data_IF_760888010213
#
_entry.id   IF_760888010213
#
_cell.length_a   1.000
_cell.length_b   1.000
_cell.length_c   1.000
_cell.angle_alpha   90.00
_cell.angle_beta   90.00
_cell.angle_gamma   90.00
#
_symmetry.space_group_name_H-M   'P 1'
#
loop_
_entity.id
_entity.type
_entity.pdbx_description
1 polymer ?
#
# COMPACT_ATOMS: atom_id res chain seq x y z
N UNK A 1 -27.22 34.42 -17.14
CA UNK A 1 -26.71 34.14 -15.74
C UNK A 1 -25.98 32.75 -15.56
N UNK A 2 -24.70 33.18 -15.78
CA UNK A 2 -23.31 32.60 -15.83
C UNK A 2 -23.42 31.58 -14.58
N UNK A 3 -23.66 30.01 -14.71
CA UNK A 3 -23.38 29.13 -13.42
C UNK A 3 -21.57 29.47 -13.14
N UNK A 4 -21.40 29.91 -11.99
CA UNK A 4 -19.98 30.05 -11.69
C UNK A 4 -19.54 28.75 -11.34
N UNK A 5 -18.74 27.98 -12.44
CA UNK A 5 -18.43 27.15 -11.67
C UNK A 5 -17.07 26.81 -10.97
N UNK A 6 -17.42 26.16 -9.32
CA UNK A 6 -16.29 26.11 -8.29
C UNK A 6 -14.65 25.48 -8.82
N UNK A 7 -13.85 25.45 -8.32
CA UNK A 7 -12.46 25.11 -8.57
C UNK A 7 -12.27 23.57 -8.36
N UNK A 8 -13.19 23.12 -7.68
CA UNK A 8 -13.01 21.58 -7.15
C UNK A 8 -13.91 20.38 -7.68
N UNK A 9 -14.70 20.96 -8.57
CA UNK A 9 -15.67 19.82 -9.01
C UNK A 9 -15.12 18.40 -10.29
N UNK A 10 -14.17 19.13 -11.01
CA UNK A 10 -14.05 17.92 -12.19
C UNK A 10 -12.81 17.98 -12.48
N UNK A 11 -11.63 17.09 -11.78
CA UNK A 11 -10.42 16.58 -12.14
C UNK A 11 -10.86 15.22 -12.91
N UNK A 12 -10.58 15.54 -14.12
CA UNK A 12 -10.57 14.24 -15.20
C UNK A 12 -10.22 12.94 -15.20
N UNK A 13 -9.58 12.52 -14.26
CA UNK A 13 -9.42 11.43 -13.63
C UNK A 13 -10.78 11.01 -12.45
N UNK A 14 -11.00 12.09 -11.90
CA UNK A 14 -12.05 11.06 -10.71
C UNK A 14 -13.02 10.77 -11.32
N UNK A 15 -13.70 11.60 -12.82
CA UNK A 15 -14.66 11.05 -13.82
C UNK A 15 -14.68 9.99 -13.64
N UNK A 16 -13.31 10.10 -14.87
CA UNK A 16 -13.20 8.64 -15.50
C UNK A 16 -12.91 7.34 -14.55
N UNK A 17 -12.59 7.46 -13.21
CA UNK A 17 -12.86 6.74 -11.98
C UNK A 17 -14.40 6.59 -11.68
N UNK A 18 -14.75 7.21 -11.49
CA UNK A 18 -16.93 7.56 -11.50
C UNK A 18 -17.20 6.44 -12.36
N UNK A 19 -16.70 7.04 -13.51
CA UNK A 19 -17.57 6.56 -15.05
C UNK A 19 -17.10 4.33 -14.96
N UNK A 20 -15.78 4.50 -14.73
CA UNK A 20 -15.55 3.24 -14.93
C UNK A 20 -15.93 2.31 -13.35
N UNK A 21 -16.29 2.81 -12.59
CA UNK A 21 -16.78 2.48 -11.19
C UNK A 21 -18.37 2.03 -11.42
N UNK A 22 -18.81 2.96 -11.95
CA UNK A 22 -20.75 2.65 -12.40
C UNK A 22 -20.73 1.44 -13.56
N UNK A 23 -19.55 1.70 -14.47
CA UNK A 23 -19.57 0.15 -15.51
C UNK A 23 -19.46 -0.81 -14.95
N UNK A 24 -18.39 -0.97 -14.07
CA UNK A 24 -18.31 -1.93 -13.25
C UNK A 24 -19.67 -2.73 -12.07
N UNK A 25 -20.35 -1.75 -11.46
CA UNK A 25 -21.82 -2.18 -11.11
C UNK A 25 -22.26 -2.56 -11.79
N UNK A 26 -22.59 -1.86 -13.21
CA UNK A 26 -23.63 -2.38 -14.03
C UNK A 26 -23.05 -4.03 -14.74
N UNK A 27 -21.71 -4.10 -15.13
CA UNK A 27 -21.62 -5.33 -15.80
C UNK A 27 -21.21 -6.68 -14.43
N UNK A 28 -20.84 -6.27 -13.36
CA UNK A 28 -20.77 -7.62 -12.42
C UNK A 28 -21.68 -7.71 -10.98
N UNK A 29 -22.78 -6.68 -11.13
CA UNK A 29 -23.58 -6.61 -10.11
C UNK A 29 -24.90 -6.36 -10.50
N UNK A 30 -25.42 -6.15 -11.19
CA UNK A 30 -26.62 -5.76 -12.48
C UNK A 30 -28.05 -6.96 -12.10
N UNK A 31 -27.33 -8.37 -11.49
CA UNK A 31 -28.18 -9.20 -11.50
C UNK A 31 -28.40 -9.79 -10.16
N UNK A 32 -27.59 -9.30 -9.20
CA UNK A 32 -27.96 -9.15 -7.65
C UNK A 32 -28.95 -7.67 -6.99
N UNK A 33 -29.34 -6.75 -7.99
CA UNK A 33 -30.02 -6.41 -7.52
C UNK A 33 -31.55 -6.05 -9.05
N UNK A 34 -32.56 -6.76 -8.53
CA UNK A 34 -33.79 -6.19 -9.14
C UNK A 34 -34.30 -5.34 -8.91
N UNK A 35 -34.52 -4.82 -7.89
CA UNK A 35 -34.72 -3.27 -7.41
C UNK A 35 -34.44 -2.80 -5.97
N UNK A 36 -33.66 -1.59 -5.69
CA UNK A 36 -33.60 -0.95 -4.98
C UNK A 36 -34.55 -1.07 -3.71
N UNK A 37 -35.27 -1.81 -3.19
CA UNK A 37 -36.15 -1.47 -2.47
C UNK A 37 -35.61 -2.64 -0.90
N UNK A 38 -35.42 -1.47 -0.06
CA UNK A 38 -35.02 -1.25 1.78
C UNK A 38 -36.43 -2.50 2.06
N UNK A 39 -35.84 -3.68 1.90
CA UNK A 39 -36.67 -4.94 3.18
C UNK A 39 -36.03 -4.78 4.40
N UNK A 40 -36.13 -4.50 5.91
CA UNK A 40 -35.45 -4.39 6.92
C UNK A 40 -35.22 -6.59 7.21
N UNK A 41 -34.06 -6.66 6.72
CA UNK A 41 -33.38 -7.89 7.15
C UNK A 41 -31.78 -7.48 7.45
N UNK A 42 -31.57 -8.28 8.57
CA UNK A 42 -29.87 -7.89 9.06
C UNK A 42 -29.24 -6.99 8.62
N UNK A 43 -29.13 -5.91 9.04
CA UNK A 43 -28.11 -4.54 8.47
C UNK A 43 -27.25 -4.57 8.58
N UNK A 44 -26.72 -5.88 9.34
CA UNK A 44 -25.02 -6.22 9.57
C UNK A 44 -24.31 -7.03 8.25
N UNK A 45 -25.12 -8.36 7.76
CA UNK A 45 -24.90 -8.94 6.43
C UNK A 45 -24.72 -8.28 4.94
N UNK A 46 -25.95 -7.06 5.52
CA UNK A 46 -26.56 -6.09 4.18
C UNK A 46 -25.10 -4.75 4.18
N UNK A 47 -24.85 -4.70 4.94
CA UNK A 47 -23.66 -3.71 5.08
C UNK A 47 -22.20 -4.30 4.75
N UNK A 48 -21.97 -5.60 4.94
CA UNK A 48 -20.94 -6.40 4.86
C UNK A 48 -20.98 -6.70 3.19
N UNK A 49 -21.92 -6.86 2.50
CA UNK A 49 -22.61 -7.55 1.04
C UNK A 49 -22.03 -5.82 -0.02
N UNK A 50 -22.69 -4.86 0.45
CA UNK A 50 -22.27 -3.82 0.23
C UNK A 50 -21.11 -3.03 -0.04
N UNK A 51 -20.33 -3.36 1.21
CA UNK A 51 -19.07 -3.15 1.29
C UNK A 51 -18.25 -3.97 0.23
N UNK A 52 -18.64 -5.62 -0.42
CA UNK A 52 -18.11 -6.13 -0.93
C UNK A 52 -18.79 -5.52 -2.44
N UNK A 53 -19.37 -5.58 -2.55
CA UNK A 53 -19.96 -4.96 -3.77
C UNK A 53 -19.28 -3.45 -4.49
N UNK A 54 -19.30 -2.90 -3.52
CA UNK A 54 -18.51 -1.54 -3.71
C UNK A 54 -17.04 -1.92 -3.67
N UNK A 55 -16.66 -2.47 -3.32
CA UNK A 55 -14.86 -2.84 -3.39
C UNK A 55 -14.77 -3.86 -4.39
N UNK A 56 -15.77 -4.40 -4.90
CA UNK A 56 -15.56 -5.32 -6.51
C UNK A 56 -15.62 -4.50 -7.19
N UNK A 57 -16.62 -3.30 -7.36
CA UNK A 57 -16.65 -2.11 -8.53
C UNK A 57 -15.27 -1.12 -8.67
N UNK A 58 -14.77 -0.94 -7.09
CA UNK A 58 -13.52 0.02 -7.21
C UNK A 58 -12.68 -0.94 -7.58
N UNK A 59 -12.49 -2.08 -7.76
CA UNK A 59 -11.49 -3.00 -8.27
C UNK A 59 -11.55 -3.43 -9.61
N UNK A 60 -12.55 -3.42 -10.14
CA UNK A 60 -12.83 -3.67 -11.76
C UNK A 60 -12.59 -2.05 -12.58
N UNK A 61 -12.98 -0.93 -11.48
CA UNK A 61 -12.76 0.75 -12.21
C UNK A 61 -11.03 0.41 -12.18
N UNK A 62 -10.28 0.13 -11.32
CA UNK A 62 -8.95 -0.27 -11.11
C UNK A 62 -8.41 -0.80 -12.19
N UNK A 63 -8.88 -1.58 -12.87
CA UNK A 63 -8.11 -2.83 -13.66
C UNK A 63 -8.41 -2.77 -14.96
N UNK A 64 -9.89 -1.64 -15.24
CA UNK A 64 -10.25 -1.16 -16.44
C UNK A 64 -9.60 -0.10 -16.79
N UNK A 65 -8.97 0.64 -15.98
CA UNK A 65 -8.12 2.04 -16.28
C UNK A 65 -6.77 1.99 -16.34
N UNK A 66 -6.43 0.87 -15.55
CA UNK A 66 -4.86 0.51 -15.40
C UNK A 66 -5.06 -1.04 -15.66
N UNK A 67 -4.52 -1.63 -16.60
CA UNK A 67 -4.88 -2.83 -16.67
C UNK A 67 -2.99 -3.34 -16.28
N UNK A 68 -3.27 -4.83 -15.92
CA UNK A 68 -2.31 -5.05 -15.01
C UNK A 68 -0.83 -5.55 -15.43
N UNK A 69 -0.92 -5.69 -16.90
CA UNK A 69 0.05 -6.59 -17.98
C UNK A 69 0.59 -5.13 -18.22
N UNK A 70 -0.25 -3.77 -18.32
CA UNK A 70 0.33 -2.55 -19.28
C UNK A 70 1.33 -2.05 -18.33
N UNK A 71 0.75 -1.65 -17.16
CA UNK A 71 1.31 -1.19 -16.02
C UNK A 71 2.28 -2.16 -15.40
N UNK A 72 1.94 -3.14 -15.28
CA UNK A 72 4.19 -4.10 -15.50
C UNK A 72 5.18 -3.45 -16.22
N UNK A 73 4.49 -3.63 -17.07
CA UNK A 73 5.41 -3.15 -18.74
C UNK A 73 5.82 -1.69 -18.45
N UNK A 74 4.66 -0.49 -17.77
CA UNK A 74 5.89 0.52 -17.61
C UNK A 74 6.44 0.57 -16.62
N UNK A 75 6.55 -0.08 -15.28
CA UNK A 75 7.22 0.10 -14.92
C UNK A 75 8.73 -1.05 -14.14
N UNK A 76 8.56 -1.79 -15.48
CA UNK A 76 9.27 -2.82 -15.64
C UNK A 76 11.31 -2.18 -15.76
N UNK A 77 12.27 -2.77 -15.15
CA UNK A 77 13.34 -2.21 -15.34
C UNK A 77 13.34 -0.91 -14.48
N UNK A 78 12.76 0.12 -13.76
CA UNK A 78 12.72 1.31 -13.40
C UNK A 78 12.99 1.24 -12.12
N UNK A 79 13.99 1.60 -11.17
CA UNK A 79 13.59 1.55 -9.97
C UNK A 79 12.38 3.01 -9.54
N UNK A 80 11.72 2.23 -8.74
CA UNK A 80 10.21 2.57 -8.47
C UNK A 80 10.37 4.33 -7.55
N UNK A 81 9.86 5.75 -8.33
CA UNK A 81 9.98 6.49 -7.31
C UNK A 81 8.79 7.54 -7.91
N UNK A 82 8.36 8.74 -7.66
CA UNK A 82 7.14 8.80 -7.26
C UNK A 82 7.29 10.24 -9.00
N UNK A 83 8.10 9.94 -9.83
CA UNK A 83 8.34 10.49 -11.17
C UNK A 83 7.82 8.66 -12.49
N UNK A 84 8.03 7.83 -11.80
CA UNK A 84 7.65 7.07 -12.65
C UNK A 84 5.95 6.92 -11.99
N UNK A 85 5.73 6.73 -11.06
CA UNK A 85 4.17 6.57 -10.65
C UNK A 85 3.44 7.61 -10.83
N UNK A 86 3.90 8.97 -11.44
CA UNK A 86 3.35 10.46 -11.77
C UNK A 86 3.23 9.86 -13.42
N UNK A 87 4.37 9.52 -14.05
CA UNK A 87 3.75 9.13 -15.52
C UNK A 87 3.22 8.03 -15.58
N UNK A 88 3.16 7.18 -14.75
CA UNK A 88 1.81 5.80 -14.50
C UNK A 88 0.45 7.04 -14.39
N UNK A 89 0.27 7.59 -13.50
CA UNK A 89 -0.78 8.53 -13.56
C UNK A 89 -1.38 9.16 -14.47
N UNK A 90 -0.53 10.15 -14.98
CA UNK A 90 -0.35 11.33 -16.33
C UNK A 90 -1.06 9.80 -17.57
N UNK A 91 -0.76 8.74 -17.88
CA UNK A 91 -0.77 8.41 -18.80
C UNK A 91 -2.24 7.52 -18.78
N UNK A 92 -2.33 6.98 -18.25
CA UNK A 92 -3.98 6.19 -17.42
C UNK A 92 -4.69 7.43 -17.12
N UNK A 93 -4.62 8.63 -16.90
CA UNK A 93 -5.27 9.66 -16.64
C UNK A 93 -6.01 9.56 -15.37
N UNK A 94 -5.62 9.13 -14.56
CA UNK A 94 -5.92 8.83 -13.21
C UNK A 94 -5.13 9.82 -12.41
N UNK A 95 -5.46 9.37 -10.56
CA UNK A 95 -5.30 10.51 -9.70
C UNK A 95 -3.49 10.02 -9.52
N UNK A 96 -2.97 10.49 -8.98
CA UNK A 96 -1.07 9.74 -8.67
C UNK A 96 -1.53 8.56 -7.14
N UNK A 97 -2.98 9.09 -6.39
CA UNK A 97 -2.93 8.22 -5.39
C UNK A 97 -3.66 6.31 -5.98
N UNK A 98 -4.51 6.61 -7.03
CA UNK A 98 -4.66 5.36 -7.93
C UNK A 98 -3.71 4.67 -8.56
N UNK A 99 -2.99 5.50 -9.02
CA UNK A 99 -1.32 4.96 -9.69
C UNK A 99 -0.65 4.14 -8.56
N UNK A 100 -0.35 4.96 -7.37
CA UNK A 100 0.58 4.56 -6.40
C UNK A 100 0.02 3.05 -5.63
N UNK A 101 -1.55 3.16 -5.25
CA UNK A 101 -2.61 1.98 -5.33
C UNK A 101 -2.05 0.75 -6.14
N UNK A 102 -2.29 1.01 -7.44
CA UNK A 102 -1.99 0.15 -8.47
C UNK A 102 -0.52 -0.69 -8.06
N UNK A 103 0.43 0.16 -8.12
CA UNK A 103 1.30 -0.10 -8.15
C UNK A 103 2.04 -1.09 -6.69
N UNK A 104 1.41 -0.80 -5.35
CA UNK A 104 1.04 -1.34 -4.44
C UNK A 104 0.52 -2.87 -4.31
N UNK A 105 -0.38 -2.81 -5.36
CA UNK A 105 -0.98 -4.51 -5.53
C UNK A 105 0.08 -5.45 -6.01
N UNK A 106 0.32 -4.27 -7.23
CA UNK A 106 1.66 -5.53 -8.09
C UNK A 106 2.42 -5.53 -7.44
N UNK A 107 3.11 -5.03 -7.03
CA UNK A 107 4.70 -5.35 -6.70
C UNK A 107 4.74 -6.03 -5.68
N UNK A 108 6.01 -6.90 -5.54
CA UNK A 108 6.62 -7.49 -4.76
C UNK A 108 7.07 -6.91 -3.61
N UNK A 109 7.75 -5.69 -4.03
CA UNK A 109 8.42 -4.74 -2.74
C UNK A 109 7.44 -4.75 -1.48
N UNK A 110 8.47 -4.90 -0.73
CA UNK A 110 7.67 -4.35 0.68
C UNK A 110 7.54 -2.80 0.57
N UNK A 111 6.25 -2.33 0.49
CA UNK A 111 5.95 -0.87 0.59
C UNK A 111 4.83 -0.56 1.48
N UNK A 112 4.85 0.54 1.64
CA UNK A 112 3.42 1.76 2.31
C UNK A 112 3.03 3.10 1.97
N UNK A 113 2.46 3.13 1.25
CA UNK A 113 1.64 4.31 1.21
C UNK A 113 0.78 5.21 2.57
N UNK A 114 1.43 6.06 2.91
CA UNK A 114 0.66 6.59 3.97
C UNK A 114 0.05 8.14 3.50
N UNK A 115 -1.33 8.55 4.26
CA UNK A 115 -1.61 9.48 3.75
C UNK A 115 -2.15 10.38 5.22
N UNK A 116 -1.63 11.16 4.81
CA UNK A 116 -1.37 12.10 6.66
C UNK A 116 -2.27 13.72 5.89
N UNK A 117 -3.09 14.14 7.64
CA UNK A 117 -3.20 15.31 7.17
C UNK A 117 -2.90 16.18 8.44
N UNK A 118 -2.62 17.21 8.63
CA UNK A 118 -1.73 18.17 9.63
C UNK A 118 -0.74 17.63 10.51
N UNK A 119 0.26 16.52 10.28
CA UNK A 119 0.95 15.71 10.58
C UNK A 119 0.25 14.30 11.45
N UNK A 120 -1.05 13.99 10.82
CA UNK A 120 -1.63 12.49 11.79
C UNK A 120 -2.29 11.77 10.53
N UNK A 121 -1.80 10.41 10.79
CA UNK A 121 -1.98 9.59 9.85
C UNK A 121 -3.54 9.28 9.26
N UNK A 122 -4.17 9.36 8.18
CA UNK A 122 -5.36 9.03 8.43
C UNK A 122 -5.59 7.66 7.63
N UNK A 123 -5.09 7.69 6.87
CA UNK A 123 -5.00 5.92 6.25
C UNK A 123 -3.47 5.43 5.58
N UNK A 124 -3.30 4.31 5.67
CA UNK A 124 -2.03 3.36 5.08
C UNK A 124 -2.25 2.42 4.05
N UNK A 125 -2.12 2.08 3.05
CA UNK A 125 -1.95 0.89 2.59
C UNK A 125 -0.68 0.35 2.39
N UNK A 126 -0.92 -1.22 1.88
CA UNK A 126 0.44 -1.56 1.91
C UNK A 126 0.35 -2.46 1.07
N UNK A 127 1.62 -2.90 0.29
CA UNK A 127 1.87 -4.17 -0.78
C UNK A 127 1.20 -5.25 0.05
N UNK A 128 1.61 -6.17 -0.43
CA UNK A 128 1.18 -7.42 0.33
C UNK A 128 2.38 -8.04 1.01
N UNK A 129 3.64 -7.84 0.81
CA UNK A 129 4.65 -7.62 1.97
C UNK A 129 4.33 -6.60 3.10
N UNK A 130 3.93 -5.84 2.54
CA UNK A 130 3.75 -4.34 3.40
C UNK A 130 2.28 -4.71 4.21
N UNK A 131 1.79 -5.53 4.24
CA UNK A 131 0.78 -5.42 4.77
C UNK A 131 0.34 -5.22 5.83
N UNK A 132 1.01 -6.07 7.03
CA UNK A 132 0.88 -6.11 8.41
C UNK A 132 1.23 -4.70 8.54
N UNK A 133 2.62 -3.87 7.92
CA UNK A 133 3.03 -2.40 8.35
C UNK A 133 1.68 -1.52 8.35
N UNK A 134 0.42 -1.64 7.03
CA UNK A 134 -0.08 -0.31 7.41
C UNK A 134 -1.18 -0.55 8.03
N UNK A 135 -1.81 -1.88 8.53
CA UNK A 135 -2.57 -2.41 9.48
C UNK A 135 -1.66 -1.66 10.58
N UNK A 136 -1.01 -1.81 11.13
CA UNK A 136 -0.07 -1.21 12.50
C UNK A 136 -0.52 0.01 12.20
N UNK A 137 -0.29 0.72 10.90
CA UNK A 137 -0.55 2.31 11.29
C UNK A 137 -2.15 2.85 10.97
N UNK A 138 -2.99 1.56 10.73
CA UNK A 138 -4.61 2.11 10.51
C UNK A 138 -5.13 1.64 11.94
N UNK A 139 -4.53 1.23 12.76
CA UNK A 139 -4.49 0.37 13.91
C UNK A 139 -4.87 2.20 14.74
N UNK A 140 -6.02 2.02 15.60
CA UNK A 140 -6.19 3.22 16.24
C UNK A 140 -5.60 3.49 17.97
N UNK A 141 -5.00 4.39 18.38
CA UNK A 141 -4.24 4.61 19.68
C UNK A 141 -5.36 3.89 20.02
N UNK A 142 -5.08 3.67 22.14
CA UNK A 142 -5.79 2.90 23.02
C UNK A 142 -7.11 4.31 23.25
N UNK A 143 -6.69 4.86 22.86
CA UNK A 143 -8.05 6.40 23.18
C UNK A 143 -8.65 6.64 22.00
N UNK A 144 -8.67 6.15 20.62
CA UNK A 144 -9.27 6.21 19.61
C UNK A 144 -8.84 7.45 18.96
N UNK A 145 -7.52 7.58 19.68
CA UNK A 145 -6.97 8.89 18.23
C UNK A 145 -6.05 8.19 17.48
N UNK A 146 -5.72 8.90 15.95
CA UNK A 146 -5.27 8.59 15.39
C UNK A 146 -3.68 8.93 15.24
N UNK A 147 -2.69 7.75 14.90
CA UNK A 147 -1.63 7.94 14.89
C UNK A 147 -0.81 9.09 14.31
N UNK A 148 -0.33 9.75 15.06
CA UNK A 148 1.17 11.19 14.73
C UNK A 148 1.35 10.57 13.72
N UNK A 149 2.67 11.37 12.68
CA UNK A 149 3.71 10.56 12.16
C UNK A 149 4.54 11.03 12.75
N UNK A 150 5.89 10.06 12.57
CA UNK A 150 7.13 10.02 13.43
C UNK A 150 7.86 11.68 13.17
N UNK A 151 8.05 12.14 14.67
CA UNK A 151 8.59 13.54 14.80
C UNK A 151 9.68 13.44 13.69
N UNK A 152 10.69 12.54 13.71
CA UNK A 152 12.29 11.70 12.79
C UNK A 152 11.76 11.87 11.24
N UNK A 153 10.72 11.59 10.87
CA UNK A 153 10.58 11.01 9.55
C UNK A 153 10.68 12.29 8.54
N UNK A 154 11.35 11.79 7.72
CA UNK A 154 11.88 12.72 5.96
C UNK A 154 9.75 13.70 6.22
N UNK A 155 9.15 13.20 5.95
CA UNK A 155 7.65 13.74 5.57
C UNK A 155 7.41 15.15 7.02
N UNK A 156 7.82 15.14 8.00
CA UNK A 156 7.90 16.31 9.41
C UNK A 156 8.93 17.10 9.52
N UNK A 157 10.06 16.62 8.69
CA UNK A 157 11.62 17.44 8.85
C UNK A 157 11.22 18.32 7.64
N UNK A 158 11.31 19.77 7.88
CA UNK A 158 10.68 21.20 7.55
C UNK A 158 11.86 20.94 6.61
N UNK A 159 12.36 20.89 5.27
CA UNK A 159 12.93 21.19 3.91
C UNK A 159 12.47 21.93 3.39
N UNK A 160 13.27 22.55 2.50
CA UNK A 160 13.05 23.74 1.99
C UNK A 160 11.69 23.49 0.46
N UNK A 161 11.68 22.12 0.60
CA UNK A 161 11.12 21.40 -0.83
C UNK A 161 9.54 20.75 -0.25
N UNK A 162 8.18 21.17 -0.04
CA UNK A 162 7.35 20.23 0.12
C UNK A 162 7.09 18.93 -0.97
N UNK A 163 8.28 18.54 -1.38
CA UNK A 163 8.00 17.51 -2.28
C UNK A 163 9.51 16.77 -2.51
N UNK A 164 9.76 15.30 -1.98
CA UNK A 164 10.93 14.53 -2.45
C UNK A 164 10.49 13.41 -3.01
N UNK A 165 10.61 12.99 -4.70
CA UNK A 165 9.99 12.39 -5.24
C UNK A 165 10.88 10.93 -5.94
N UNK A 166 12.09 10.97 -5.66
CA UNK A 166 13.27 10.14 -5.09
C UNK A 166 13.53 9.45 -4.43
N UNK A 167 13.21 10.11 -2.69
CA UNK A 167 12.70 9.47 -1.51
C UNK A 167 14.57 9.76 -0.93
N UNK A 168 14.47 10.14 0.25
CA UNK A 168 15.47 10.39 1.34
C UNK A 168 15.92 8.44 2.32
N UNK A 169 17.03 8.42 2.03
CA UNK A 169 17.05 7.01 3.46
C UNK A 169 17.06 7.33 4.69
N UNK A 170 16.20 6.59 4.87
CA UNK A 170 15.95 7.28 6.85
C UNK A 170 15.61 5.77 7.64
N UNK A 171 16.05 5.09 8.54
CA UNK A 171 15.98 4.15 10.11
C UNK A 171 14.61 3.86 9.58
N UNK A 172 14.15 2.47 9.58
CA UNK A 172 12.97 1.83 9.21
C UNK A 172 12.52 1.77 10.42
N UNK A 173 13.13 2.11 11.52
CA UNK A 173 12.27 2.00 13.19
C UNK A 173 12.02 3.41 13.00
N UNK A 174 12.28 4.32 12.49
CA UNK A 174 11.39 5.95 12.73
C UNK A 174 10.06 5.73 12.83
N UNK A 175 9.43 4.61 11.82
CA UNK A 175 8.14 4.36 11.51
C UNK A 175 7.53 2.95 11.88
N UNK A 176 8.86 2.07 12.04
CA UNK A 176 7.96 0.77 12.51
C UNK A 176 9.62 -0.13 13.54
N UNK A 177 9.46 0.95 14.87
CA UNK A 177 9.77 -0.05 15.89
C UNK A 177 10.80 -1.47 16.28
N UNK A 178 9.93 -2.36 15.44
CA UNK A 178 9.99 -3.37 15.46
C UNK A 178 10.80 -4.01 14.38
N UNK A 179 11.08 -3.30 13.42
CA UNK A 179 12.24 -3.71 12.12
C UNK A 179 13.44 -3.65 12.90
N UNK A 180 14.35 -4.32 12.24
CA UNK A 180 15.63 -4.70 12.70
C UNK A 180 16.94 -3.21 12.85
N UNK A 181 17.56 -2.83 13.73
CA UNK A 181 18.32 -2.35 14.02
C UNK A 181 19.23 -2.06 12.54
N UNK A 182 19.66 -0.45 12.03
CA UNK A 182 20.56 -0.70 11.18
C UNK A 182 19.43 -0.52 9.61
N UNK A 183 18.13 -1.09 9.99
CA UNK A 183 17.14 -1.46 8.51
C UNK A 183 16.92 -0.11 7.90
N UNK A 184 17.71 -0.10 6.71
CA UNK A 184 17.49 1.48 5.77
C UNK A 184 16.36 1.38 4.81
N UNK A 185 15.18 2.29 5.13
CA UNK A 185 13.85 2.34 4.57
C UNK A 185 14.14 3.70 3.62
N UNK A 186 13.44 3.50 2.16
CA UNK A 186 13.48 5.16 1.63
C UNK A 186 11.84 5.60 1.60
N UNK A 187 11.68 6.55 1.92
CA UNK A 187 10.97 7.88 2.09
C UNK A 187 10.79 8.61 1.10
N UNK A 188 9.72 8.77 0.27
CA UNK A 188 9.60 9.75 -0.99
C UNK A 188 7.77 10.82 -0.12
N UNK A 189 8.41 11.80 -0.33
CA UNK A 189 6.77 12.59 -0.04
C UNK A 189 6.45 13.53 -1.19
N UNK A 190 5.11 13.87 -1.24
CA UNK A 190 4.32 14.80 -1.42
C UNK A 190 3.23 15.51 -0.67
N UNK A 191 3.46 16.36 -0.34
CA UNK A 191 2.84 17.34 0.55
C UNK A 191 2.21 18.63 -0.37
N UNK A 192 0.51 18.57 -0.33
CA UNK A 192 -0.28 19.47 -0.73
C UNK A 192 -0.65 20.29 0.13
N UNK A 193 -0.09 21.91 0.11
CA UNK A 193 -0.22 22.51 0.76
C UNK A 193 -2.18 23.19 0.92
N UNK A 194 -2.37 23.02 -0.14
CA UNK A 194 -4.05 23.67 -0.04
C UNK A 194 -5.23 22.52 0.60
N UNK A 195 -4.49 21.32 0.25
CA UNK A 195 -5.48 20.31 1.36
C UNK A 195 -4.56 20.16 2.71
N UNK A 196 -3.77 20.70 2.75
CA UNK A 196 -2.86 19.82 4.04
C UNK A 196 -3.15 18.46 4.29
N UNK A 197 -2.78 17.91 3.45
CA UNK A 197 -2.29 16.43 2.79
C UNK A 197 -1.12 16.41 2.64
N UNK A 198 -0.37 15.43 3.24
CA UNK A 198 0.91 14.73 2.56
C UNK A 198 0.94 13.11 2.49
N UNK A 199 1.17 13.02 1.50
CA UNK A 199 1.73 11.51 0.58
C UNK A 199 2.70 11.42 1.08
N UNK A 200 2.83 9.95 1.87
CA UNK A 200 4.21 9.24 1.97
C UNK A 200 4.79 7.93 1.62
N UNK A 201 5.19 7.46 0.78
CA UNK A 201 5.29 6.75 0.14
C UNK A 201 6.76 6.13 1.03
N UNK A 202 6.60 4.59 1.44
CA UNK A 202 7.66 4.38 1.82
C UNK A 202 7.93 2.82 1.03
N UNK A 203 9.56 2.43 0.86
CA UNK A 203 9.75 1.23 0.56
C UNK A 203 10.98 1.02 1.24
N UNK A 204 10.44 -0.42 1.75
CA UNK A 204 11.82 -1.13 2.62
C UNK A 204 12.38 -1.98 1.91
N UNK A 205 13.36 -3.02 2.60
CA UNK A 205 14.30 -3.83 2.04
C UNK A 205 12.99 -5.46 2.17
N UNK A 206 13.32 -5.83 1.50
CA UNK A 206 12.52 -7.96 2.00
C UNK A 206 12.61 -7.80 3.44
N UNK A 207 11.10 -8.73 3.51
CA UNK A 207 10.91 -9.08 4.39
C UNK A 207 11.94 -10.01 5.30
N UNK A 208 12.88 -9.80 6.26
CA UNK A 208 13.94 -10.69 7.23
C UNK A 208 13.18 -11.68 7.72
N UNK A 209 12.96 -12.82 7.77
CA UNK A 209 11.69 -13.57 8.44
C UNK A 209 12.65 -13.89 9.88
N UNK A 210 12.12 -14.11 10.63
CA UNK A 210 12.31 -14.36 12.20
C UNK A 210 13.62 -15.53 12.66
N UNK A 211 13.22 -16.52 11.10
CA UNK A 211 14.31 -17.70 11.09
C UNK A 211 15.59 -17.42 10.04
N UNK A 212 15.54 -16.41 9.34
CA UNK A 212 16.64 -15.70 8.73
C UNK A 212 17.38 -14.82 9.24
N UNK A 213 17.18 -14.49 10.57
CA UNK A 213 17.81 -13.29 11.08
C UNK A 213 19.23 -14.08 12.11
N UNK A 214 19.11 -15.54 12.14
CA UNK A 214 20.00 -16.35 12.96
C UNK A 214 21.01 -17.11 12.18
N UNK A 215 20.60 -16.88 10.76
CA UNK A 215 22.04 -17.77 9.96
C UNK A 215 23.28 -17.07 9.09
N UNK A 216 23.27 -15.81 9.92
CA UNK A 216 24.52 -15.00 9.13
C UNK A 216 25.89 -15.41 10.11
N UNK A 217 26.23 -16.74 10.74
CA UNK A 217 26.95 -16.54 12.07
C UNK A 217 27.97 -17.87 12.17
N UNK A 218 26.71 -19.03 12.02
CA UNK A 218 27.02 -20.23 12.11
C UNK A 218 27.33 -21.71 11.05
N UNK A 219 26.85 -21.10 9.46
CA UNK A 219 27.41 -22.17 8.89
C UNK A 219 28.68 -22.24 7.84
N UNK A 220 29.56 -21.72 8.86
CA UNK A 220 31.39 -22.41 8.61
C UNK A 220 31.50 -23.55 9.64
N UNK A 221 30.78 -23.47 10.60
CA UNK A 221 30.76 -24.99 11.43
C UNK A 221 30.25 -26.47 10.95
N UNK A 222 31.33 -26.68 10.22
CA UNK A 222 31.16 -28.18 9.90
C UNK A 222 29.77 -28.84 10.28
N UNK A 223 28.38 -28.75 9.81
CA UNK A 223 27.38 -29.44 10.30
C UNK A 223 27.27 -31.29 9.81
N UNK A 224 27.62 -31.82 10.57
CA UNK A 224 27.03 -33.23 10.58
C UNK A 224 25.53 -33.18 10.21
N UNK A 225 25.68 -33.68 9.46
CA UNK A 225 24.17 -34.47 8.51
C UNK A 225 23.49 -35.02 9.29
N UNK A 226 22.10 -34.76 9.54
CA UNK A 226 21.08 -35.77 10.53
C UNK A 226 21.49 -37.31 10.53
N UNK A 227 21.82 -37.44 9.20
CA UNK A 227 22.11 -38.76 8.95
C UNK A 227 23.67 -39.66 10.02
N UNK A 228 24.48 -38.59 9.80
CA UNK A 228 25.75 -38.87 10.65
C UNK A 228 25.35 -39.40 11.99
N UNK A 229 24.89 -38.45 12.41
CA UNK A 229 23.75 -38.18 14.27
C UNK A 229 23.54 -39.63 14.24
N UNK A 230 22.76 -40.13 13.26
CA UNK A 230 21.66 -41.22 13.66
C UNK A 230 22.80 -42.57 13.34
N UNK A 231 23.39 -42.65 12.43
CA UNK A 231 25.10 -43.80 12.92
C UNK A 231 25.23 -43.32 13.79
N UNK A 232 25.75 -42.89 14.46
CA UNK A 232 26.79 -42.40 15.84
C UNK A 232 25.71 -43.28 17.03
N UNK A 233 24.66 -42.78 16.94
CA UNK A 233 23.46 -43.38 17.99
C UNK A 233 23.10 -44.65 17.79
N UNK A 234 23.72 -45.53 17.18
CA UNK A 234 23.81 -46.76 16.95
C UNK A 234 22.28 -47.61 16.61
N UNK A 235 21.76 -46.62 15.58
CA UNK A 235 20.55 -46.96 14.86
C UNK A 235 20.33 -46.82 13.24
N UNK A 236 21.36 -47.86 12.71
CA UNK A 236 21.42 -47.99 11.07
C UNK A 236 20.13 -48.02 10.73
N UNK A 237 19.42 -47.05 9.47
CA UNK A 237 17.96 -47.62 8.77
C UNK A 237 18.00 -48.99 8.14
N UNK A 238 17.41 -49.42 8.73
CA UNK A 238 16.52 -51.26 8.18
C UNK A 238 16.65 -50.83 6.78
N UNK A 239 17.15 -51.50 5.71
CA UNK A 239 16.58 -51.23 4.48
C UNK A 239 15.38 -52.51 3.99
#
# INVERSE_FOLDING_TARGET
MGHHLQPGDQLPGRIRFTLAHELGHYLVHRHLQASFNCSEVDTTQWDSDERKIEFEANTFASYLLMPADDYRRQIQGATIDLDVLGACADRYGVSMTSAILKWLELTPQRAVLVMSQNGIVQWACGSESGKWLSMHLNKRLANVQRRPLPAMSATRLDTDTNVDRLGTPIDARIWFPQETDGMVAREMRIASDFYRQTMTLLVLPPEVKPWERDKTDDDDDGLENTFDRFVRNGQPPVR
#
